data_IF_555258227058
#
_entry.id   IF_555258227058
#
_cell.length_a   1.000
_cell.length_b   1.000
_cell.length_c   1.000
_cell.angle_alpha   90.00
_cell.angle_beta   90.00
_cell.angle_gamma   90.00
#
_symmetry.space_group_name_H-M   'P 1'
#
loop_
_entity.id
_entity.type
_entity.pdbx_description
1 polymer ?
#
# COMPACT_ATOMS: atom_id res chain seq x y z
N UNK A 1 18.45 24.65 27.28
CA UNK A 1 17.90 23.67 26.43
C UNK A 1 17.17 25.15 26.19
N UNK A 2 16.11 25.54 26.66
CA UNK A 2 15.12 27.24 26.31
C UNK A 2 15.90 28.04 25.23
N UNK A 3 16.94 28.03 25.09
CA UNK A 3 17.90 29.42 24.26
C UNK A 3 17.67 28.78 22.99
N UNK A 4 17.93 26.87 22.79
CA UNK A 4 17.99 26.63 21.55
C UNK A 4 16.10 26.30 21.17
N UNK A 5 15.10 26.39 21.49
CA UNK A 5 13.64 26.52 21.50
C UNK A 5 13.58 27.91 21.15
N UNK A 6 13.82 28.60 22.08
CA UNK A 6 13.77 29.81 21.38
C UNK A 6 14.44 30.72 20.06
N UNK A 7 15.09 30.12 19.43
CA UNK A 7 15.58 30.69 18.41
C UNK A 7 15.13 29.68 17.28
N UNK A 8 15.09 28.55 17.72
CA UNK A 8 14.28 28.28 16.28
C UNK A 8 12.45 28.57 16.34
N UNK A 9 11.85 29.36 17.51
CA UNK A 9 11.03 29.71 17.28
C UNK A 9 11.10 30.50 16.61
N UNK A 10 11.72 31.67 16.78
CA UNK A 10 12.52 33.07 16.08
C UNK A 10 12.64 32.63 14.55
N UNK A 11 13.43 31.86 13.84
CA UNK A 11 13.71 31.12 12.75
C UNK A 11 12.31 30.89 12.14
N UNK A 12 11.26 30.16 12.66
CA UNK A 12 10.27 29.64 11.79
C UNK A 12 9.41 30.35 12.05
N UNK A 13 9.18 31.71 12.85
CA UNK A 13 8.69 33.11 12.35
C UNK A 13 9.18 33.81 11.50
N UNK A 14 10.00 33.55 11.12
CA UNK A 14 10.90 34.69 10.37
C UNK A 14 10.67 34.03 8.82
N UNK A 15 10.80 33.13 8.61
CA UNK A 15 10.86 31.79 7.57
C UNK A 15 8.98 32.06 7.48
N UNK A 16 8.02 32.14 8.16
CA UNK A 16 6.64 32.16 7.67
C UNK A 16 6.21 33.76 7.51
N UNK A 17 6.86 34.85 7.83
CA UNK A 17 6.85 35.92 7.75
C UNK A 17 7.45 36.50 6.07
N UNK A 18 8.72 35.78 5.58
CA UNK A 18 9.00 35.85 4.96
C UNK A 18 8.45 34.85 3.54
N UNK A 19 7.25 34.48 3.73
CA UNK A 19 6.39 33.39 2.77
C UNK A 19 7.42 31.91 2.40
N UNK A 20 8.30 31.95 2.84
CA UNK A 20 9.57 30.79 2.74
C UNK A 20 8.94 29.49 3.32
N UNK A 21 8.02 29.74 4.24
CA UNK A 21 7.71 28.46 5.23
C UNK A 21 5.68 28.52 5.26
N UNK A 22 4.96 28.61 4.66
CA UNK A 22 3.66 28.58 4.71
C UNK A 22 3.19 27.22 6.08
N UNK A 23 2.76 27.44 7.37
CA UNK A 23 1.37 26.57 8.04
C UNK A 23 0.71 25.89 6.71
N UNK A 24 0.94 24.20 7.26
CA UNK A 24 -0.17 24.07 6.92
C UNK A 24 -0.34 23.46 5.04
N UNK A 25 1.42 23.29 4.87
CA UNK A 25 1.11 23.34 3.29
C UNK A 25 0.61 21.67 2.94
N UNK A 26 0.67 21.43 3.54
CA UNK A 26 0.43 19.58 2.81
C UNK A 26 -1.18 19.39 2.43
N UNK A 27 -1.71 18.82 1.25
CA UNK A 27 -2.56 18.79 1.26
C UNK A 27 -3.37 17.60 2.44
N UNK A 28 -5.12 18.13 2.44
CA UNK A 28 -5.34 17.30 3.50
C UNK A 28 -5.62 16.23 2.91
N UNK A 29 -5.43 15.27 3.97
CA UNK A 29 -5.95 14.13 4.13
C UNK A 29 -6.76 13.43 2.98
N UNK A 30 -7.49 13.11 2.25
CA UNK A 30 -8.33 12.89 1.81
C UNK A 30 -8.96 11.08 1.96
N UNK A 31 -9.97 11.47 2.70
CA UNK A 31 -10.85 10.80 3.23
C UNK A 31 -11.48 10.12 2.25
N UNK A 32 -11.47 9.02 1.55
CA UNK A 32 -12.52 8.42 0.42
C UNK A 32 -12.79 7.06 1.06
N UNK A 33 -14.19 6.64 0.26
CA UNK A 33 -14.61 4.77 0.14
C UNK A 33 -13.39 4.29 1.04
N UNK A 34 -11.94 3.96 -0.39
CA UNK A 34 -11.15 3.14 -0.27
C UNK A 34 -10.18 3.26 1.30
N UNK A 35 -10.40 4.59 1.61
CA UNK A 35 -9.84 4.82 3.51
C UNK A 35 -10.46 4.49 4.39
N UNK A 36 -11.81 4.63 4.70
CA UNK A 36 -12.93 3.90 5.12
C UNK A 36 -13.03 2.65 5.38
N UNK A 37 -12.46 1.70 3.79
CA UNK A 37 -12.95 0.45 4.09
C UNK A 37 -11.67 -0.33 4.35
N UNK A 38 -10.36 0.53 4.26
CA UNK A 38 -9.08 0.05 4.92
C UNK A 38 -9.19 -0.28 6.33
N UNK A 39 -8.49 -1.07 7.02
CA UNK A 39 -8.48 -1.13 8.21
C UNK A 39 -7.59 -0.29 9.34
N UNK A 40 -7.54 0.46 10.43
CA UNK A 40 -6.64 1.39 10.94
C UNK A 40 -5.10 0.99 10.79
N UNK A 41 -5.10 -0.06 11.07
CA UNK A 41 -3.92 -0.15 11.09
C UNK A 41 -2.92 -0.05 9.59
N UNK A 42 -3.60 -0.52 8.80
CA UNK A 42 -3.02 -0.13 7.36
C UNK A 42 -3.11 1.15 6.10
N UNK A 43 -4.31 2.18 7.08
CA UNK A 43 -4.83 3.02 6.31
C UNK A 43 -3.57 4.13 5.79
N UNK A 44 -2.36 4.08 6.71
CA UNK A 44 -1.59 5.00 6.09
C UNK A 44 -0.36 4.42 5.22
N UNK A 45 -0.31 3.49 5.37
CA UNK A 45 0.85 2.65 4.12
C UNK A 45 -0.40 2.57 3.20
N UNK A 46 -1.32 2.63 2.93
CA UNK A 46 -2.06 2.37 1.88
C UNK A 46 -2.67 4.15 1.00
N UNK A 47 -2.26 4.49 2.01
CA UNK A 47 -2.48 5.99 1.80
C UNK A 47 -0.81 6.70 1.01
N UNK A 48 0.04 6.11 1.40
CA UNK A 48 1.79 6.38 1.19
C UNK A 48 0.95 6.22 -0.66
N UNK A 49 1.43 4.77 -0.79
CA UNK A 49 1.72 4.15 -2.32
C UNK A 49 0.10 4.75 -3.12
N UNK A 50 -0.75 4.85 -2.23
CA UNK A 50 -1.81 5.69 -3.34
C UNK A 50 -1.63 6.76 -3.56
N UNK A 51 -1.29 7.65 -3.15
CA UNK A 51 -0.52 9.11 -2.97
C UNK A 51 0.98 9.15 -4.02
N UNK A 52 1.44 8.20 -4.13
CA UNK A 52 2.60 7.66 -5.14
C UNK A 52 1.73 7.26 -6.45
N UNK A 53 0.92 6.72 -6.81
CA UNK A 53 0.49 6.54 -8.01
C UNK A 53 1.11 4.67 -7.62
N UNK A 54 1.22 4.33 -6.92
CA UNK A 54 2.05 2.85 -6.89
C UNK A 54 0.97 2.09 -6.17
N UNK A 55 0.91 1.12 -6.96
CA UNK A 55 -0.41 -0.38 -6.44
C UNK A 55 0.38 -0.97 -5.24
N UNK A 56 -0.15 -1.69 -4.53
CA UNK A 56 0.01 -2.64 -3.58
C UNK A 56 0.87 -4.04 -4.51
N UNK A 57 1.75 -4.78 -3.71
CA UNK A 57 2.35 -6.03 -4.11
C UNK A 57 1.24 -6.76 -4.53
N UNK A 58 0.23 -7.33 -3.93
CA UNK A 58 -0.92 -7.88 -3.50
C UNK A 58 -1.73 -7.79 -5.16
N UNK A 59 -1.55 -6.75 -5.91
CA UNK A 59 -2.10 -6.44 -7.13
C UNK A 59 -1.78 -7.51 -8.24
N UNK A 60 -0.72 -7.27 -8.31
CA UNK A 60 0.52 -8.35 -8.96
C UNK A 60 0.05 -9.78 -8.68
N UNK A 61 0.09 -10.39 -7.74
CA UNK A 61 -0.23 -11.79 -6.95
C UNK A 61 -1.51 -11.70 -7.75
N UNK A 62 -2.36 -11.24 -7.66
CA UNK A 62 -4.08 -11.37 -7.93
C UNK A 62 -3.72 -11.04 -9.83
N UNK A 63 -3.05 -10.81 -10.31
CA UNK A 63 -3.43 -10.68 -11.86
C UNK A 63 -2.49 -11.61 -12.13
N UNK A 64 -1.57 -12.48 -11.59
CA UNK A 64 -0.64 -13.52 -11.77
C UNK A 64 -1.66 -14.36 -11.90
N UNK A 65 -2.41 -14.70 -10.80
CA UNK A 65 -3.78 -15.92 -10.40
C UNK A 65 -4.55 -15.69 -11.74
N UNK A 66 -4.81 -14.40 -12.15
CA UNK A 66 -6.21 -14.39 -13.08
C UNK A 66 -5.45 -15.43 -14.70
N UNK A 67 -4.26 -14.63 -14.77
CA UNK A 67 -3.40 -15.24 -15.70
C UNK A 67 -3.29 -16.50 -15.76
N UNK A 68 -3.02 -17.11 -14.78
CA UNK A 68 -2.90 -18.52 -14.53
C UNK A 68 -4.25 -19.33 -14.59
N UNK A 69 -4.87 -19.29 -14.36
CA UNK A 69 -6.25 -19.93 -14.00
C UNK A 69 -7.21 -19.67 -15.90
N UNK A 70 -6.53 -18.42 -16.53
CA UNK A 70 -6.96 -18.29 -18.05
C UNK A 70 -6.12 -19.31 -18.87
N UNK A 71 -4.89 -19.34 -18.80
CA UNK A 71 -3.89 -20.76 -19.30
C UNK A 71 -4.05 -21.65 -19.18
N UNK A 72 -4.56 -22.48 -17.99
CA UNK A 72 -4.83 -23.50 -17.74
C UNK A 72 -6.46 -24.06 -18.29
N UNK A 73 -7.66 -22.70 -17.83
CA UNK A 73 -8.43 -22.86 -18.38
C UNK A 73 -8.15 -23.35 -20.46
N UNK A 74 -7.34 -22.69 -21.15
CA UNK A 74 -6.56 -22.72 -22.39
C UNK A 74 -5.75 -23.49 -22.94
N UNK A 75 -5.58 -24.76 -21.70
CA UNK A 75 -4.75 -25.74 -21.91
C UNK A 75 -5.37 -27.10 -22.73
N UNK A 76 -4.40 -27.43 -23.23
CA UNK A 76 -4.59 -28.54 -24.47
C UNK A 76 -4.84 -29.80 -24.08
N UNK A 77 -3.82 -29.84 -23.00
CA UNK A 77 -2.33 -31.46 -22.59
C UNK A 77 -2.57 -31.28 -20.95
N UNK A 78 -2.41 -32.48 -21.01
CA UNK A 78 -2.81 -32.64 -19.80
C UNK A 78 -1.11 -32.44 -18.40
N UNK A 79 0.00 -32.69 -19.15
CA UNK A 79 1.29 -32.37 -18.83
C UNK A 79 1.53 -30.99 -18.43
N UNK A 80 1.22 -30.00 -19.39
CA UNK A 80 0.55 -28.35 -19.25
C UNK A 80 -0.37 -28.23 -18.22
N UNK A 81 -1.77 -29.06 -18.22
CA UNK A 81 -2.52 -28.52 -16.93
C UNK A 81 -2.21 -28.71 -15.50
N UNK A 82 -1.33 -30.24 -15.36
CA UNK A 82 -0.80 -30.32 -14.62
C UNK A 82 0.22 -29.63 -13.69
N UNK A 83 1.38 -28.89 -14.50
CA UNK A 83 2.31 -28.18 -13.95
C UNK A 83 1.79 -26.33 -13.91
N UNK A 84 0.20 -26.38 -14.40
CA UNK A 84 -0.23 -24.98 -14.09
C UNK A 84 -1.09 -25.18 -13.09
N UNK A 85 -1.74 -26.43 -13.10
CA UNK A 85 -2.49 -26.21 -11.23
C UNK A 85 -1.38 -26.32 -9.80
N UNK A 86 -0.08 -27.10 -10.14
CA UNK A 86 1.03 -26.65 -9.20
C UNK A 86 0.89 -24.96 -9.19
N UNK A 87 1.61 -24.73 -9.98
CA UNK A 87 1.97 -23.32 -10.17
C UNK A 87 0.78 -22.12 -9.48
N UNK A 88 -0.48 -22.76 -9.97
CA UNK A 88 -1.87 -21.76 -9.33
C UNK A 88 -1.79 -22.08 -7.70
N UNK A 89 -1.58 -23.35 -7.18
CA UNK A 89 -1.96 -23.75 -5.92
C UNK A 89 -0.59 -23.02 -5.14
N UNK A 90 0.51 -23.37 -5.74
CA UNK A 90 2.24 -22.43 -4.81
C UNK A 90 1.32 -21.14 -4.63
N UNK A 91 1.12 -20.44 -5.91
CA UNK A 91 0.78 -19.10 -5.75
C UNK A 91 -0.36 -18.71 -4.57
N UNK A 92 -1.31 -19.58 -4.68
CA UNK A 92 -2.56 -19.29 -3.92
C UNK A 92 -2.14 -19.35 -2.43
N UNK A 93 -1.41 -20.41 -2.25
CA UNK A 93 -0.96 -20.30 -0.69
C UNK A 93 -0.08 -18.79 -0.40
N UNK A 94 0.61 -18.28 -1.19
CA UNK A 94 1.30 -17.39 -0.72
C UNK A 94 0.25 -16.09 -0.70
N UNK A 95 -0.24 -16.13 -2.03
CA UNK A 95 -2.11 -14.89 -1.47
C UNK A 95 -2.20 -15.25 0.25
N UNK A 96 -2.61 -16.42 0.19
CA UNK A 96 -3.15 -16.80 1.49
C UNK A 96 -2.46 -16.54 2.85
N UNK A 97 -0.89 -16.39 2.50
CA UNK A 97 -0.14 -15.95 4.11
C UNK A 97 0.51 -14.69 4.03
N UNK A 98 0.21 -13.81 2.40
CA UNK A 98 0.43 -12.80 2.47
C UNK A 98 -0.56 -11.53 3.24
N UNK A 99 -2.54 -12.18 2.98
CA UNK A 99 -3.26 -11.68 3.31
C UNK A 99 -3.50 -12.08 4.80
N UNK A 100 -3.09 -12.98 5.57
CA UNK A 100 -2.78 -13.34 6.93
C UNK A 100 -1.97 -12.70 7.48
N UNK A 101 -0.86 -12.11 6.85
CA UNK A 101 -0.17 -11.17 7.77
C UNK A 101 -0.67 -9.64 7.40
N UNK A 102 -1.40 -9.23 6.61
CA UNK A 102 -1.97 -8.00 6.39
C UNK A 102 -3.62 -7.93 7.55
N UNK A 103 -4.01 -9.11 7.49
CA UNK A 103 -5.15 -8.77 8.47
C UNK A 103 -4.31 -8.51 9.84
N UNK A 104 -3.24 -9.75 9.95
CA UNK A 104 -2.77 -9.10 11.66
C UNK A 104 -1.96 -7.43 12.08
N UNK A 105 -1.60 -7.11 10.99
CA UNK A 105 -1.41 -6.00 10.78
C UNK A 105 -2.27 -4.63 11.05
N UNK A 106 -3.50 -4.78 10.03
CA UNK A 106 -4.67 -4.50 10.30
C UNK A 106 -5.42 -4.42 11.43
N UNK A 107 -4.91 -5.47 12.29
CA UNK A 107 -5.80 -5.70 13.97
C UNK A 107 -4.65 -4.44 14.64
N UNK A 108 -3.66 -4.83 14.61
CA UNK A 108 -2.69 -3.47 15.37
C UNK A 108 -2.92 -1.79 15.52
#
# INVERSE_FOLDING_TARGET
MKALDDEIGRQLARAIAAGQLRGGAGKPLEIDEAWLQTPPGLRMAFQVLKSAGVQPAEMELFQRRASLRADLAAADDEATRLRLQRQLAELEQDIAFRLEALRRLGQG
#
